data_IF_758964689930
#
_entry.id   IF_758964689930
#
_cell.length_a   1.000
_cell.length_b   1.000
_cell.length_c   1.000
_cell.angle_alpha   90.00
_cell.angle_beta   90.00
_cell.angle_gamma   90.00
#
_symmetry.space_group_name_H-M   'P 1'
#
loop_
_entity.id
_entity.type
_entity.pdbx_description
1 polymer ?
#
# COMPACT_ATOMS: atom_id res chain seq x y z
N UNK A 1 1.31 -0.92 37.24
CA UNK A 1 2.14 -0.32 36.12
C UNK A 1 2.37 0.82 35.89
N UNK A 2 3.60 1.61 36.09
CA UNK A 2 3.54 3.06 36.16
C UNK A 2 2.81 3.81 35.08
N UNK A 3 2.47 5.02 35.29
CA UNK A 3 1.88 5.74 33.87
C UNK A 3 2.41 6.08 33.19
N UNK A 4 4.17 6.26 32.87
CA UNK A 4 4.63 6.45 31.76
C UNK A 4 4.43 5.17 30.73
N UNK A 5 4.34 3.82 31.29
CA UNK A 5 4.79 2.74 30.77
C UNK A 5 3.13 2.49 30.02
N UNK A 6 2.13 3.05 30.61
CA UNK A 6 0.90 2.73 30.32
C UNK A 6 0.79 3.55 28.91
N UNK A 7 1.07 4.72 29.17
CA UNK A 7 1.53 5.85 27.15
C UNK A 7 1.92 5.54 26.72
N UNK A 8 3.12 4.77 26.79
CA UNK A 8 4.04 4.29 25.66
C UNK A 8 3.34 3.18 25.04
N UNK A 9 2.55 2.05 25.80
CA UNK A 9 2.07 0.80 25.21
C UNK A 9 0.94 0.92 24.49
N UNK A 10 0.37 2.10 24.50
CA UNK A 10 -1.08 2.79 24.15
C UNK A 10 -0.36 3.43 22.53
N UNK A 11 0.45 4.44 23.09
CA UNK A 11 0.83 5.11 21.66
C UNK A 11 1.82 4.28 20.81
N UNK A 12 2.63 3.26 21.05
CA UNK A 12 2.94 2.11 20.15
C UNK A 12 1.87 1.68 19.70
N UNK A 13 0.85 1.05 19.97
CA UNK A 13 -1.00 0.67 19.51
C UNK A 13 -1.55 1.35 18.66
N UNK A 14 -1.60 2.60 18.73
CA UNK A 14 -2.50 3.70 17.83
C UNK A 14 -1.34 3.56 16.73
N UNK A 15 0.16 3.88 16.74
CA UNK A 15 0.92 3.85 15.88
C UNK A 15 0.52 3.09 14.64
N UNK A 16 1.11 1.30 15.36
CA UNK A 16 0.49 -0.02 14.63
C UNK A 16 -0.55 -0.54 13.80
N UNK A 17 -1.76 0.35 14.80
CA UNK A 17 -3.70 0.66 13.79
C UNK A 17 -3.13 1.40 12.90
N UNK A 18 -2.54 2.54 13.04
CA UNK A 18 -2.58 4.04 11.91
C UNK A 18 -1.73 3.36 10.75
N UNK A 19 -0.62 2.87 10.87
CA UNK A 19 0.05 2.23 9.72
C UNK A 19 -0.45 1.24 9.27
N UNK A 20 -1.05 0.59 9.58
CA UNK A 20 -2.13 -0.42 8.85
C UNK A 20 -3.11 -0.23 8.03
N UNK A 21 -4.09 0.62 8.74
CA UNK A 21 -5.04 1.67 8.01
C UNK A 21 -4.42 2.38 6.90
N UNK A 22 -3.47 3.15 6.79
CA UNK A 22 -2.91 4.08 5.80
C UNK A 22 -1.84 3.05 4.73
N UNK A 23 -1.74 1.77 5.09
CA UNK A 23 -1.55 0.90 4.08
C UNK A 23 -2.82 0.31 3.38
N UNK A 24 -4.19 0.29 4.21
CA UNK A 24 -4.99 0.04 3.22
C UNK A 24 -5.49 0.78 2.28
N UNK A 25 -5.56 2.13 2.64
CA UNK A 25 -5.89 3.30 1.48
C UNK A 25 -5.01 3.17 0.79
N UNK A 26 -3.71 2.63 0.71
CA UNK A 26 -2.46 2.62 -0.07
C UNK A 26 -2.44 1.75 -1.35
N UNK A 27 -3.49 0.68 -0.75
CA UNK A 27 -3.69 -0.55 -1.44
C UNK A 27 -4.33 -0.07 -2.30
N UNK A 28 -5.91 0.52 -1.60
CA UNK A 28 -6.91 1.08 -2.29
C UNK A 28 -6.49 2.20 -3.83
N UNK A 29 -5.18 3.20 -3.84
CA UNK A 29 -4.41 3.72 -4.24
C UNK A 29 -3.73 3.17 -5.71
N UNK A 30 -3.01 2.26 -5.38
CA UNK A 30 -2.00 1.06 -6.03
C UNK A 30 -3.39 0.37 -7.26
N UNK A 31 -4.55 -0.11 -7.02
CA UNK A 31 -5.42 -0.30 -7.62
C UNK A 31 -5.90 0.81 -8.88
N UNK A 32 -6.14 1.70 -8.20
CA UNK A 32 -6.62 2.98 -9.07
C UNK A 32 -5.66 3.33 -10.05
N UNK A 33 -4.05 2.84 -9.89
CA UNK A 33 -3.02 3.40 -10.28
C UNK A 33 -3.09 2.51 -11.84
N UNK A 34 -3.21 1.26 -11.43
CA UNK A 34 -3.08 -0.21 -12.80
C UNK A 34 -4.39 0.22 -13.44
N UNK A 35 -5.29 1.17 -13.24
CA UNK A 35 -6.90 1.32 -14.23
C UNK A 35 -5.97 2.88 -14.90
N UNK A 36 -5.51 3.78 -14.35
CA UNK A 36 -5.06 4.80 -14.89
C UNK A 36 -3.79 4.39 -16.03
N UNK A 37 -3.30 3.63 -15.42
CA UNK A 37 -2.03 2.96 -16.53
C UNK A 37 -2.38 2.47 -17.38
N UNK A 38 -3.56 1.07 -17.77
CA UNK A 38 -4.67 1.10 -18.87
C UNK A 38 -5.16 2.26 -19.57
N UNK A 39 -5.73 3.02 -18.91
CA UNK A 39 -6.02 4.13 -19.97
C UNK A 39 -5.37 4.75 -20.78
N UNK A 40 -4.36 5.19 -20.21
CA UNK A 40 -3.32 5.67 -20.39
C UNK A 40 -2.21 5.72 -20.92
N UNK A 41 -1.96 4.25 -21.15
CA UNK A 41 -1.36 3.30 -22.63
C UNK A 41 -2.33 3.20 -23.76
N UNK A 42 -3.64 3.34 -23.76
CA UNK A 42 -4.27 2.95 -25.04
C UNK A 42 -4.44 4.45 -25.75
N UNK A 43 -4.20 5.54 -24.60
CA UNK A 43 -4.08 6.99 -25.20
C UNK A 43 -2.63 7.41 -26.06
N UNK A 44 -1.03 7.03 -25.15
CA UNK A 44 -0.07 7.21 -25.44
C UNK A 44 0.51 6.27 -25.90
N UNK A 45 0.53 6.26 -27.52
CA UNK A 45 1.70 4.95 -27.58
C UNK A 45 3.04 5.15 -28.45
N UNK A 46 3.50 4.72 -26.99
CA UNK A 46 4.67 5.35 -26.51
C UNK A 46 5.48 3.95 -26.89
N UNK A 47 4.94 2.46 -27.09
CA UNK A 47 5.97 1.44 -27.27
C UNK A 47 6.58 0.87 -26.19
N UNK A 48 6.15 0.87 -25.00
CA UNK A 48 6.28 0.86 -23.61
C UNK A 48 5.27 0.31 -22.89
N UNK A 49 4.36 -0.03 -23.49
CA UNK A 49 2.79 -0.28 -22.88
C UNK A 49 2.77 -1.30 -21.70
N UNK A 50 3.64 -2.74 -22.82
CA UNK A 50 3.73 -3.95 -21.63
C UNK A 50 4.30 -3.91 -20.61
N UNK A 51 5.46 -3.12 -20.83
CA UNK A 51 6.38 -2.88 -19.75
C UNK A 51 5.84 -2.21 -17.87
N UNK A 52 5.03 -0.87 -18.80
CA UNK A 52 4.55 -0.12 -17.67
C UNK A 52 2.79 -0.97 -17.27
N UNK A 53 2.38 -1.72 -18.16
CA UNK A 53 1.53 -1.99 -17.34
C UNK A 53 1.84 -3.16 -16.24
N UNK A 54 3.18 -4.31 -16.50
CA UNK A 54 3.25 -5.05 -16.03
C UNK A 54 3.71 -4.44 -14.73
N UNK A 55 4.35 -3.54 -14.47
CA UNK A 55 5.34 -2.90 -13.50
C UNK A 55 3.97 -2.29 -11.98
N UNK A 56 2.94 -1.86 -13.00
CA UNK A 56 1.80 -1.23 -12.22
C UNK A 56 1.08 -2.59 -11.48
N UNK A 57 1.04 -3.55 -12.21
CA UNK A 57 0.21 -4.96 -11.92
C UNK A 57 1.04 -5.37 -10.69
N UNK A 58 2.33 -5.50 -11.15
CA UNK A 58 3.55 -6.28 -9.78
C UNK A 58 3.76 -5.39 -8.83
N UNK A 59 3.20 -3.92 -8.73
CA UNK A 59 3.49 -2.91 -7.89
C UNK A 59 2.27 -3.10 -6.65
N UNK A 60 0.92 -3.18 -7.51
CA UNK A 60 -0.26 -3.40 -6.92
C UNK A 60 0.15 -4.64 -6.04
N UNK A 61 0.12 -5.69 -6.40
CA UNK A 61 0.67 -7.33 -5.63
C UNK A 61 1.45 -7.45 -4.88
N UNK A 62 2.63 -6.60 -4.72
CA UNK A 62 3.51 -6.24 -3.92
C UNK A 62 2.94 -5.56 -2.74
N UNK A 63 2.14 -4.26 -2.93
CA UNK A 63 1.30 -3.82 -1.99
C UNK A 63 0.19 -4.08 -0.88
N UNK A 64 -0.47 -5.36 -1.63
CA UNK A 64 -1.43 -6.48 -1.08
C UNK A 64 -0.61 -7.52 0.08
N UNK A 65 0.67 -7.96 -0.49
CA UNK A 65 1.36 -8.21 0.13
C UNK A 65 2.15 -7.42 1.47
N UNK A 66 2.52 -6.29 1.08
CA UNK A 66 3.19 -5.61 2.50
C UNK A 66 2.19 -5.44 3.54
N UNK A 67 0.89 -5.00 3.16
CA UNK A 67 -0.37 -5.06 4.10
C UNK A 67 -0.68 -6.23 4.83
N UNK A 68 -0.35 -7.72 4.19
CA UNK A 68 -0.79 -8.59 4.53
C UNK A 68 0.51 -8.57 5.80
N UNK A 69 2.01 -8.93 5.23
CA UNK A 69 2.76 -8.61 6.13
C UNK A 69 2.63 -7.91 7.47
N UNK A 70 2.23 -7.12 7.07
CA UNK A 70 2.00 -6.16 8.00
C UNK A 70 1.60 -6.38 9.61
N UNK A 71 0.37 -6.95 8.99
CA UNK A 71 -0.51 -7.51 9.99
C UNK A 71 0.55 -8.77 11.05
N UNK A 72 1.61 -9.63 10.72
CA UNK A 72 2.09 -10.68 11.25
C UNK A 72 3.42 -9.65 11.94
N UNK A 73 4.13 -8.93 11.65
CA UNK A 73 5.29 -8.40 11.90
C UNK A 73 5.29 -6.62 12.89
N UNK A 74 4.19 -6.05 12.33
CA UNK A 74 3.98 -4.59 13.14
C UNK A 74 3.16 -5.03 14.45
#
# INVERSE_FOLDING_TARGET
MNNLNFLGDTFLLVTKSGIIFFLFIYLVFAVVVVRQVKLMTETLKVGFETPIKTLALVHAIASLFVLVISFFIL
#
